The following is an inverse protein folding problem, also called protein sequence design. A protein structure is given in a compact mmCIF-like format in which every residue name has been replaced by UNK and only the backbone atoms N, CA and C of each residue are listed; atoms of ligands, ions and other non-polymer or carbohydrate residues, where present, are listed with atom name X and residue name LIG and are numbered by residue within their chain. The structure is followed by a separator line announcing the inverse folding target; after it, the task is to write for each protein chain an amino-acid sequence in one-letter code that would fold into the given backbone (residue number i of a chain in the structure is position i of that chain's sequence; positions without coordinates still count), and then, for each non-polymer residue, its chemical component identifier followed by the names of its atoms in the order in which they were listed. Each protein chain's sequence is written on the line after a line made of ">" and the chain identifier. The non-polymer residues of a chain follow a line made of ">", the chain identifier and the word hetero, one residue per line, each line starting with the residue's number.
data_IF_587646316349
#
_entry.id   IF_587646316349
#
_cell.length_a   1.000
_cell.length_b   1.000
_cell.length_c   1.000
_cell.angle_alpha   90.00
_cell.angle_beta   90.00
_cell.angle_gamma   90.00
#
_symmetry.space_group_name_H-M   'P 1'
#
loop_
_entity.id
_entity.type
_entity.pdbx_description
1 polymer ?
#
# COMPACT_ATOMS: atom_id res chain seq x y z
N UNK A 1 -2.85 -33.46 15.75
CA UNK A 1 -1.92 -33.55 14.65
C UNK A 1 -1.75 -32.02 14.07
N UNK A 2 -0.91 -31.50 14.53
CA UNK A 2 -0.25 -30.27 14.16
C UNK A 2 0.27 -30.04 13.06
N UNK A 3 -0.76 -29.49 12.02
CA UNK A 3 0.34 -29.26 10.75
C UNK A 3 1.43 -28.98 10.70
N UNK A 4 2.55 -29.26 10.20
CA UNK A 4 4.17 -29.06 10.27
C UNK A 4 3.79 -27.53 9.90
N UNK A 5 4.66 -26.36 10.40
CA UNK A 5 3.52 -25.40 10.34
C UNK A 5 4.87 -24.51 8.90
N UNK A 6 4.72 -24.82 8.03
CA UNK A 6 5.44 -24.00 7.02
C UNK A 6 5.47 -23.06 6.76
N UNK A 7 6.87 -22.62 6.73
CA UNK A 7 7.44 -21.15 7.22
C UNK A 7 6.68 -20.08 6.10
N UNK A 8 6.23 -19.14 6.57
CA UNK A 8 4.95 -18.12 5.64
C UNK A 8 5.96 -17.33 4.94
N UNK A 9 6.04 -17.30 3.92
CA UNK A 9 6.77 -16.31 2.88
C UNK A 9 5.94 -14.89 2.59
N UNK A 10 6.51 -13.60 2.55
CA UNK A 10 5.82 -12.42 2.31
C UNK A 10 6.60 -11.39 1.52
N UNK A 11 6.14 -10.93 0.59
CA UNK A 11 6.76 -9.79 -0.01
C UNK A 11 6.01 -8.86 -0.02
N UNK A 12 6.81 -7.59 0.25
CA UNK A 12 6.36 -6.70 0.79
C UNK A 12 7.14 -5.03 0.22
N UNK A 13 6.22 -4.23 -0.93
CA UNK A 13 6.70 -3.19 -1.56
C UNK A 13 6.63 -1.77 -0.27
N UNK A 14 6.96 -0.74 -0.91
CA UNK A 14 7.33 0.28 0.50
C UNK A 14 7.81 -0.07 1.99
N UNK A 15 8.55 -1.06 2.29
CA UNK A 15 8.99 -1.69 3.53
C UNK A 15 9.62 -0.91 4.53
N UNK A 16 10.35 0.73 4.00
CA UNK A 16 10.83 1.38 4.54
C UNK A 16 10.77 2.33 5.99
N UNK A 17 9.28 2.31 5.29
CA UNK A 17 8.47 3.17 6.41
C UNK A 17 7.14 2.98 7.00
N UNK A 18 6.30 3.68 7.90
CA UNK A 18 4.96 3.53 8.04
C UNK A 18 4.26 2.04 8.05
N UNK A 19 3.21 2.09 7.22
CA UNK A 19 2.41 0.76 7.44
C UNK A 19 3.34 -0.15 7.12
N UNK A 20 3.98 -0.30 5.55
CA UNK A 20 5.11 -1.39 5.22
C UNK A 20 6.08 -1.81 6.15
N UNK A 21 6.75 -1.02 6.73
CA UNK A 21 7.97 -1.15 7.70
C UNK A 21 6.82 -2.02 8.76
N UNK A 22 6.04 -1.08 9.88
CA UNK A 22 5.04 -2.36 10.51
C UNK A 22 5.09 -3.81 10.49
N UNK A 23 3.95 -3.72 8.83
CA UNK A 23 3.66 -4.90 8.22
C UNK A 23 4.61 -6.07 8.72
N UNK A 24 6.09 -5.91 7.95
CA UNK A 24 7.21 -6.04 7.90
C UNK A 24 7.97 -6.93 9.32
N UNK A 25 7.90 -5.77 10.40
CA UNK A 25 7.87 -6.53 11.59
C UNK A 25 6.97 -7.02 12.09
N UNK A 26 5.59 -7.11 12.01
CA UNK A 26 4.77 -7.93 12.34
C UNK A 26 4.75 -9.23 11.42
N UNK A 27 4.93 -9.21 11.12
CA UNK A 27 5.19 -10.94 10.01
C UNK A 27 6.59 -11.58 10.05
N UNK A 28 7.44 -10.62 10.37
CA UNK A 28 8.71 -11.31 10.46
C UNK A 28 8.90 -11.85 12.27
N UNK A 29 8.15 -11.21 13.58
CA UNK A 29 7.91 -11.57 14.87
C UNK A 29 7.13 -13.13 15.06
N UNK A 30 6.27 -13.79 13.33
CA UNK A 30 5.23 -14.25 13.58
C UNK A 30 6.33 -15.71 12.49
N UNK A 31 7.65 -15.43 12.17
CA UNK A 31 8.58 -16.14 11.92
C UNK A 31 8.79 -16.21 10.24
N UNK A 32 8.06 -15.33 9.89
CA UNK A 32 7.79 -15.43 8.26
C UNK A 32 9.03 -14.95 7.92
N UNK A 33 9.42 -15.74 6.24
CA UNK A 33 10.75 -15.34 5.68
C UNK A 33 9.98 -13.86 4.86
N UNK A 34 10.50 -12.72 4.62
CA UNK A 34 10.36 -11.48 4.18
C UNK A 34 11.22 -11.32 2.76
N UNK A 35 10.60 -10.82 2.07
CA UNK A 35 11.12 -10.47 0.72
C UNK A 35 10.86 -8.35 1.01
N UNK A 36 11.87 -7.60 1.35
CA UNK A 36 11.73 -5.78 1.29
C UNK A 36 12.00 -5.43 0.38
N UNK A 37 11.02 -4.63 -0.02
CA UNK A 37 11.05 -3.96 -1.11
C UNK A 37 11.02 -2.01 -1.09
N UNK A 38 12.34 -1.08 -0.94
CA UNK A 38 12.35 0.06 -1.06
C UNK A 38 13.24 0.92 -1.78
N UNK A 39 13.29 2.15 -1.82
CA UNK A 39 14.42 3.09 -2.60
C UNK A 39 15.38 3.31 -2.24
N UNK A 40 15.02 3.24 -0.68
CA UNK A 40 16.33 3.74 0.84
C UNK A 40 17.27 2.22 0.92
N UNK A 41 18.37 2.05 0.27
CA UNK A 41 19.01 0.98 1.27
C UNK A 41 19.54 1.04 2.53
N UNK A 42 20.16 2.06 3.09
CA UNK A 42 20.11 2.32 4.42
C UNK A 42 19.32 2.32 5.06
N UNK A 43 17.85 2.86 5.24
CA UNK A 43 16.73 2.24 6.03
C UNK A 43 16.31 0.58 5.36
N UNK A 44 16.26 0.27 4.41
CA UNK A 44 16.01 -1.33 4.23
C UNK A 44 17.01 -1.90 5.24
N UNK A 45 17.96 -1.58 5.40
CA UNK A 45 19.39 -2.47 6.25
C UNK A 45 18.92 -2.53 7.49
N UNK A 46 18.92 -0.90 8.28
CA UNK A 46 18.35 -0.44 9.41
C UNK A 46 17.21 -1.69 9.80
N UNK A 47 16.09 -1.87 9.16
CA UNK A 47 15.24 -2.56 9.41
C UNK A 47 15.40 -4.06 9.31
N UNK A 48 15.82 -4.24 8.59
CA UNK A 48 16.78 -5.44 8.15
C UNK A 48 17.60 -6.40 9.57
N UNK A 49 18.38 -5.38 10.01
CA UNK A 49 19.15 -5.75 11.19
C UNK A 49 18.11 -5.61 12.68
N UNK A 50 16.69 -4.89 12.93
CA UNK A 50 16.33 -4.68 13.93
C UNK A 50 14.81 -6.35 13.88
N UNK A 51 14.70 -6.84 12.71
CA UNK A 51 13.69 -8.42 12.49
C UNK A 51 14.60 -9.18 12.94
N UNK A 52 13.78 -10.15 13.76
CA UNK A 52 14.81 -11.55 13.95
C UNK A 52 14.98 -12.14 12.88
N UNK A 53 15.65 -13.01 13.14
CA UNK A 53 16.16 -14.28 11.80
C UNK A 53 16.60 -13.16 11.08
N UNK A 54 17.80 -12.14 10.66
CA UNK A 54 17.82 -11.43 9.57
C UNK A 54 18.49 -11.91 8.56
N UNK A 55 19.07 -12.92 8.54
CA UNK A 55 19.94 -13.74 7.90
C UNK A 55 18.87 -14.09 6.80
N UNK A 56 18.06 -14.60 7.22
CA UNK A 56 16.54 -15.39 6.43
C UNK A 56 15.84 -14.32 5.25
N UNK A 57 16.12 -12.81 5.73
CA UNK A 57 15.21 -12.06 4.63
C UNK A 57 16.08 -11.10 4.05
N UNK A 58 15.24 -10.73 2.75
CA UNK A 58 15.86 -10.74 1.23
C UNK A 58 15.42 -9.11 1.11
N UNK A 59 16.43 -8.12 1.07
CA UNK A 59 16.15 -6.87 0.90
C UNK A 59 16.33 -6.59 -0.96
N UNK A 60 15.54 -5.36 -1.20
CA UNK A 60 15.65 -5.11 -2.73
C UNK A 60 15.76 -3.25 -2.61
N UNK A 61 16.74 -3.29 -3.53
CA UNK A 61 16.92 -1.51 -2.81
C UNK A 61 16.73 -1.26 -4.50
N UNK A 62 15.56 -0.72 -4.42
CA UNK A 62 14.97 -0.36 -5.89
C UNK A 62 13.52 0.54 -5.91
N UNK A 63 12.93 1.66 -6.64
CA UNK A 63 11.95 2.38 -7.22
C UNK A 63 10.92 1.38 -7.86
N UNK A 64 10.23 0.74 -7.39
CA UNK A 64 8.70 -0.15 -8.07
C UNK A 64 8.29 0.57 -8.64
N UNK A 65 8.82 1.78 -9.71
CA UNK A 65 8.42 2.21 -11.24
C UNK A 65 9.07 1.88 -11.96
N UNK A 66 10.66 0.96 -11.99
CA UNK A 66 11.06 0.40 -12.59
C UNK A 66 10.67 -1.52 -12.66
N UNK A 67 9.97 -1.61 -13.11
CA UNK A 67 9.19 -2.82 -13.60
C UNK A 67 10.41 -3.82 -13.70
N UNK A 68 10.84 -3.61 -14.45
CA UNK A 68 12.23 -4.26 -14.81
C UNK A 68 12.67 -5.08 -13.83
N UNK A 69 13.19 -4.38 -12.90
CA UNK A 69 13.86 -4.33 -11.86
C UNK A 69 12.95 -4.91 -10.87
N UNK A 70 11.92 -4.46 -10.17
CA UNK A 70 10.94 -5.01 -9.75
C UNK A 70 10.34 -6.21 -10.14
N UNK A 71 10.65 -7.08 -11.00
CA UNK A 71 10.52 -8.21 -11.83
C UNK A 71 11.31 -9.08 -11.43
N UNK A 72 12.80 -8.98 -11.70
CA UNK A 72 13.80 -9.44 -11.24
C UNK A 72 14.05 -9.75 -9.55
N UNK A 73 13.77 -8.74 -9.08
CA UNK A 73 13.51 -8.39 -7.39
C UNK A 73 12.59 -9.59 -6.99
N UNK A 74 11.32 -9.76 -7.69
CA UNK A 74 10.19 -11.04 -7.38
C UNK A 74 10.39 -12.21 -7.60
N UNK A 75 11.38 -12.60 -9.19
CA UNK A 75 11.83 -13.96 -9.20
C UNK A 75 13.19 -14.43 -8.02
N UNK A 76 13.79 -13.28 -7.61
CA UNK A 76 15.25 -13.81 -7.15
C UNK A 76 14.29 -14.39 -5.38
N UNK A 77 13.34 -13.65 -5.29
CA UNK A 77 12.62 -13.94 -4.08
C UNK A 77 11.85 -15.27 -4.27
N UNK A 78 11.31 -15.49 -4.71
CA UNK A 78 10.55 -16.81 -5.22
C UNK A 78 11.88 -17.73 -5.39
N UNK A 79 12.40 -17.66 -6.03
CA UNK A 79 13.91 -18.52 -6.26
C UNK A 79 14.36 -19.07 -4.59
N UNK A 80 14.34 -17.90 -3.66
CA UNK A 80 15.21 -18.14 -2.89
C UNK A 80 14.31 -18.81 -1.56
N UNK A 81 12.90 -18.27 -1.82
CA UNK A 81 11.88 -18.26 -0.60
C UNK A 81 10.95 -20.15 -1.19
N UNK A 82 11.45 -20.51 -2.66
CA UNK A 82 10.46 -21.66 -3.26
C UNK A 82 8.73 -20.91 -3.12
N UNK A 83 8.94 -19.77 -3.38
CA UNK A 83 7.24 -19.47 -3.65
C UNK A 83 6.77 -18.37 -2.90
N UNK A 84 5.47 -18.04 -2.52
CA UNK A 84 5.17 -16.76 -1.58
C UNK A 84 3.89 -17.19 -1.53
N UNK A 85 3.50 -16.81 0.07
CA UNK A 85 2.57 -16.69 0.46
C UNK A 85 1.33 -16.10 0.71
N UNK A 86 1.96 -14.67 0.74
CA UNK A 86 1.55 -12.88 0.68
C UNK A 86 2.10 -12.10 0.01
N UNK A 87 1.54 -11.37 -0.88
CA UNK A 87 2.36 -10.15 -1.56
C UNK A 87 1.54 -8.79 -1.15
N UNK A 88 2.21 -8.07 -0.38
CA UNK A 88 1.49 -6.94 -0.41
C UNK A 88 2.20 -5.57 -1.08
N UNK A 89 1.70 -5.30 -1.87
CA UNK A 89 1.82 -3.72 -2.25
C UNK A 89 1.17 -2.80 -2.11
N UNK A 90 2.12 -2.01 -1.07
CA UNK A 90 1.94 -1.21 -0.31
C UNK A 90 2.59 0.11 -0.65
N UNK A 91 3.79 0.09 -1.55
CA UNK A 91 4.54 1.28 -2.07
C UNK A 91 3.34 2.02 -2.27
N UNK A 92 3.48 3.58 -2.01
CA UNK A 92 2.78 4.51 -2.89
C UNK A 92 2.82 6.06 -1.78
N UNK A 93 2.81 6.88 -2.51
CA UNK A 93 3.31 8.39 -2.34
C UNK A 93 2.02 9.51 -2.29
N UNK A 94 1.81 9.97 -1.62
CA UNK A 94 0.56 11.63 -1.22
C UNK A 94 0.80 12.79 -1.19
N UNK A 95 0.57 13.51 -2.62
CA UNK A 95 1.01 15.15 -2.98
C UNK A 95 -0.11 15.77 -3.28
N UNK A 96 -0.49 16.97 -2.60
CA UNK A 96 -0.84 18.14 -2.98
C UNK A 96 -0.96 18.35 -4.11
N UNK A 97 -2.76 18.19 -5.41
CA UNK A 97 -2.54 18.32 -6.68
C UNK A 97 -3.20 19.18 -7.22
N UNK A 98 -3.61 20.48 -8.17
CA UNK A 98 -4.50 21.44 -8.28
C UNK A 98 -4.59 21.02 -10.10
N UNK A 99 -5.66 20.84 -10.97
CA UNK A 99 -5.20 20.31 -12.11
C UNK A 99 -5.17 21.87 -12.68
N UNK A 100 -5.49 22.92 -12.41
CA UNK A 100 -5.80 24.57 -12.84
C UNK A 100 -3.77 24.57 -12.96
N UNK A 101 -2.58 23.75 -12.39
CA UNK A 101 -1.41 24.24 -12.27
C UNK A 101 -1.15 23.27 -13.48
N UNK A 102 -0.13 23.48 -14.45
CA UNK A 102 0.62 22.63 -15.47
C UNK A 102 1.61 21.57 -14.82
N UNK A 103 2.43 22.30 -14.01
CA UNK A 103 3.20 21.64 -13.15
C UNK A 103 2.89 20.40 -12.57
N UNK A 104 1.51 20.49 -11.67
CA UNK A 104 1.28 19.24 -10.69
C UNK A 104 0.52 18.31 -11.71
N UNK A 105 1.07 18.20 -13.39
CA UNK A 105 0.69 17.27 -14.12
C UNK A 105 1.65 15.58 -13.57
N UNK A 106 3.05 16.54 -13.85
CA UNK A 106 4.02 15.48 -13.49
C UNK A 106 3.90 14.73 -11.83
N UNK A 107 3.16 15.38 -11.06
CA UNK A 107 3.00 15.09 -9.46
C UNK A 107 1.82 13.91 -9.54
N UNK A 108 1.22 14.21 -10.97
CA UNK A 108 -0.16 13.28 -10.71
C UNK A 108 0.19 12.21 -11.37
N UNK A 109 1.03 12.11 -12.42
CA UNK A 109 1.55 11.12 -13.51
C UNK A 109 2.30 10.07 -12.38
N UNK A 110 3.34 10.27 -11.50
CA UNK A 110 4.37 9.82 -10.84
C UNK A 110 3.25 9.40 -9.34
N UNK A 111 1.91 10.18 -8.99
CA UNK A 111 1.32 9.61 -8.28
C UNK A 111 0.87 8.02 -8.59
N UNK A 112 0.13 8.38 -10.05
CA UNK A 112 -0.43 7.13 -10.79
C UNK A 112 0.50 5.64 -10.88
N UNK A 113 1.90 6.35 -11.70
CA UNK A 113 2.72 5.23 -11.38
C UNK A 113 3.25 4.57 -10.64
N UNK A 114 3.31 5.26 -9.32
CA UNK A 114 3.89 4.34 -7.94
C UNK A 114 2.64 3.98 -7.42
N UNK A 115 1.32 4.10 -7.29
CA UNK A 115 0.52 3.82 -6.64
C UNK A 115 -0.40 2.84 -7.33
N UNK A 116 -0.45 2.72 -8.85
CA UNK A 116 -1.59 2.07 -9.48
C UNK A 116 -0.65 0.84 -10.20
N UNK A 117 0.07 1.68 -11.38
CA UNK A 117 1.06 0.71 -12.39
C UNK A 117 1.85 -0.11 -11.34
N UNK A 118 2.78 0.62 -10.22
CA UNK A 118 3.25 -0.45 -9.30
C UNK A 118 2.46 -1.73 -8.75
N UNK A 119 1.52 -1.63 -8.21
CA UNK A 119 0.76 -2.35 -7.43
C UNK A 119 0.61 -3.60 -8.28
N UNK A 120 -0.17 -3.08 -9.99
CA UNK A 120 -0.16 -4.49 -10.73
C UNK A 120 1.72 -5.04 -11.23
N UNK A 121 2.40 -4.23 -11.11
CA UNK A 121 3.76 -4.48 -11.45
C UNK A 121 4.26 -5.63 -10.16
N UNK A 122 3.73 -4.90 -8.98
CA UNK A 122 4.47 -5.93 -7.80
C UNK A 122 3.24 -7.42 -8.05
N UNK A 123 2.33 -7.58 -8.28
CA UNK A 123 1.36 -9.13 -8.30
C UNK A 123 1.92 -9.82 -9.46
N UNK A 124 1.69 -9.08 -10.67
CA UNK A 124 2.15 -9.95 -11.52
C UNK A 124 2.91 -11.07 -11.86
N UNK A 125 4.20 -11.28 -11.54
CA UNK A 125 5.65 -11.97 -11.15
C UNK A 125 5.01 -13.18 -10.29
N UNK A 126 4.36 -12.98 -9.15
CA UNK A 126 3.98 -14.26 -8.27
C UNK A 126 2.22 -14.76 -8.67
N UNK A 127 1.89 -14.21 -9.67
CA UNK A 127 0.43 -14.64 -10.27
C UNK A 127 0.83 -16.88 -10.17
N UNK A 128 1.58 -16.81 -11.17
CA UNK A 128 1.68 -18.27 -11.91
C UNK A 128 2.79 -19.05 -11.31
N UNK A 129 3.57 -18.61 -10.01
CA UNK A 129 3.92 -19.18 -8.71
C UNK A 129 2.94 -19.90 -8.12
N UNK A 130 1.95 -18.97 -7.72
CA UNK A 130 1.05 -19.05 -6.66
C UNK A 130 -0.65 -19.89 -7.10
N UNK A 131 -0.72 -20.19 -8.61
CA UNK A 131 -1.86 -21.22 -8.87
C UNK A 131 -0.99 -22.71 -8.61
N UNK A 132 0.48 -22.75 -8.73
CA UNK A 132 0.60 -24.20 -8.74
C UNK A 132 1.17 -24.46 -6.94
N UNK A 133 1.25 -23.45 -6.34
CA UNK A 133 1.15 -23.78 -4.64
C UNK A 133 -0.05 -24.24 -3.88
N UNK A 134 -0.09 -25.13 -2.95
CA UNK A 134 -0.97 -25.55 -1.95
C UNK A 134 -1.60 -24.60 -0.70
N UNK A 135 -0.35 -24.07 -0.55
CA UNK A 135 0.00 -23.08 0.61
C UNK A 135 -1.23 -21.82 0.32
N UNK A 136 -1.16 -20.75 1.71
CA UNK A 136 -1.95 -19.49 1.71
C UNK A 136 -1.43 -18.89 0.60
N UNK A 137 -2.36 -18.43 -0.14
CA UNK A 137 -2.06 -17.11 -1.48
C UNK A 137 -3.15 -15.91 -1.23
N UNK A 138 -2.51 -14.91 -1.19
CA UNK A 138 -2.60 -13.69 -1.08
C UNK A 138 -2.05 -12.76 -1.68
N UNK A 139 -2.60 -12.37 -2.71
CA UNK A 139 -2.00 -10.42 -3.03
C UNK A 139 -3.18 -9.43 -2.66
N UNK A 140 -2.35 -8.59 -2.04
CA UNK A 140 -2.65 -7.56 -1.02
C UNK A 140 -2.53 -6.02 -1.18
N UNK A 141 -3.84 -5.46 -1.90
CA UNK A 141 -3.67 -3.88 -2.36
C UNK A 141 -3.95 -3.14 -1.36
N UNK A 142 -2.59 -2.53 -0.80
CA UNK A 142 -2.75 -1.16 0.44
C UNK A 142 -3.76 0.32 -0.45
N UNK A 143 -5.06 0.48 -0.57
CA UNK A 143 -5.98 1.29 -0.64
C UNK A 143 -5.89 2.65 0.28
N UNK A 144 -6.77 3.08 0.40
CA UNK A 144 -7.48 4.08 1.40
C UNK A 144 -8.74 4.30 1.33
N UNK A 145 -9.03 4.95 3.00
CA UNK A 145 -10.45 5.57 2.56
C UNK A 145 -10.81 7.07 1.61
N UNK A 146 -9.41 7.68 1.17
CA UNK A 146 -9.67 8.94 0.07
C UNK A 146 -9.84 8.19 -1.01
N UNK A 147 -9.67 6.89 -1.46
CA UNK A 147 -9.92 6.19 -2.49
C UNK A 147 -11.92 6.35 -2.80
N UNK A 148 -12.25 6.62 -1.58
CA UNK A 148 -14.05 6.09 -1.91
C UNK A 148 -14.93 7.28 -2.60
N UNK A 149 -13.69 8.89 -2.08
CA UNK A 149 -14.33 10.02 -2.77
C UNK A 149 -13.64 11.25 -3.27
N UNK A 150 -13.59 11.86 -4.16
CA UNK A 150 -12.34 12.56 -4.39
C UNK A 150 -12.69 13.83 -3.15
N UNK A 151 -11.40 14.02 -2.98
CA UNK A 151 -11.02 14.82 -1.80
C UNK A 151 -10.42 16.28 -2.58
N UNK A 152 -11.06 17.55 -2.49
CA UNK A 152 -10.46 18.81 -2.83
C UNK A 152 -8.75 19.15 -2.59
N UNK A 153 -7.89 19.16 -3.57
CA UNK A 153 -6.60 19.47 -3.57
C UNK A 153 -5.73 17.95 -3.27
N UNK A 154 -6.84 16.73 -3.81
CA UNK A 154 -5.61 15.76 -3.22
C UNK A 154 -6.52 14.60 -4.19
N UNK A 155 -6.67 15.26 -5.56
CA UNK A 155 -7.53 14.50 -6.87
C UNK A 155 -6.59 13.44 -7.21
N UNK A 156 -5.38 13.20 -7.71
CA UNK A 156 -4.74 12.24 -7.85
C UNK A 156 -4.17 11.22 -7.11
N UNK A 157 -4.29 11.89 -5.78
CA UNK A 157 -4.27 10.74 -4.80
C UNK A 157 -5.76 9.84 -4.43
N UNK A 158 -6.96 11.04 -4.53
CA UNK A 158 -8.26 9.78 -4.36
C UNK A 158 -8.54 9.27 -5.47
N UNK A 159 -8.35 9.46 -6.99
CA UNK A 159 -7.75 8.84 -8.13
C UNK A 159 -7.34 7.62 -8.23
N UNK A 160 -6.02 7.43 -7.66
CA UNK A 160 -5.19 6.47 -7.64
C UNK A 160 -5.40 5.48 -6.35
N UNK A 161 -5.93 5.72 -5.53
CA UNK A 161 -6.39 4.77 -4.44
C UNK A 161 -7.87 3.98 -4.57
N UNK A 162 -8.53 4.68 -5.81
CA UNK A 162 -9.96 4.40 -6.01
C UNK A 162 -9.72 3.36 -7.12
N UNK A 163 -8.66 3.95 -7.77
CA UNK A 163 -8.12 2.56 -9.17
C UNK A 163 -7.36 1.60 -8.27
N UNK A 164 -6.69 1.41 -7.42
CA UNK A 164 -6.87 0.42 -6.72
C UNK A 164 -7.74 -0.83 -5.71
N UNK A 165 -8.60 0.13 -5.69
CA UNK A 165 -9.58 -0.79 -5.21
C UNK A 165 -10.40 -1.11 -6.08
N UNK A 166 -10.91 -0.80 -7.10
CA UNK A 166 -11.17 -1.18 -8.60
C UNK A 166 -10.68 -2.41 -9.03
N UNK A 167 -9.71 -2.39 -9.52
CA UNK A 167 -8.48 -3.19 -9.96
C UNK A 167 -8.23 -4.46 -9.59
N UNK A 168 -8.18 -4.11 -7.61
CA UNK A 168 -8.13 -5.42 -6.82
C UNK A 168 -9.48 -5.80 -6.74
N UNK A 169 -10.67 -5.51 -6.91
CA UNK A 169 -12.21 -6.12 -6.98
C UNK A 169 -12.13 -7.18 -8.16
N UNK A 170 -11.98 -6.23 -9.59
CA UNK A 170 -11.63 -7.00 -10.77
C UNK A 170 -10.52 -8.73 -10.95
N UNK A 171 -9.41 -8.21 -10.04
CA UNK A 171 -8.57 -9.28 -10.20
C UNK A 171 -9.14 -10.40 -9.23
N UNK A 172 -9.62 -9.86 -8.27
CA UNK A 172 -10.26 -11.37 -7.09
C UNK A 172 -11.37 -12.24 -8.07
N UNK A 173 -12.13 -11.72 -8.96
CA UNK A 173 -13.04 -12.55 -9.25
C UNK A 173 -12.03 -13.57 -10.49
N UNK A 174 -10.88 -12.37 -11.18
CA UNK A 174 -10.15 -13.32 -12.05
C UNK A 174 -9.32 -14.49 -11.22
N UNK A 175 -8.87 -14.46 -10.43
CA UNK A 175 -8.23 -15.41 -9.48
C UNK A 175 -8.70 -16.21 -8.70
N UNK A 176 -10.05 -16.04 -8.53
CA UNK A 176 -10.65 -17.30 -7.55
C UNK A 176 -11.14 -17.89 -8.19
N UNK A 177 -11.08 -18.89 -9.87
CA UNK A 177 -10.78 -20.01 -10.07
C UNK A 177 -9.26 -20.82 -9.50
N UNK A 178 -8.57 -19.75 -9.45
CA UNK A 178 -7.16 -20.18 -8.81
C UNK A 178 -6.83 -20.39 -7.69
N UNK A 179 -7.82 -20.12 -6.13
CA UNK A 179 -7.81 -20.08 -5.19
C UNK A 179 -6.85 -18.93 -4.64
N UNK A 180 -6.58 -18.04 -5.62
CA UNK A 180 -5.80 -17.51 -4.86
C UNK A 180 -6.81 -15.99 -4.31
N UNK A 181 -6.67 -15.19 -3.28
CA UNK A 181 -7.50 -14.57 -2.43
C UNK A 181 -6.46 -12.92 -2.51
N UNK A 182 -7.37 -11.91 -3.13
CA UNK A 182 -7.15 -10.69 -3.10
C UNK A 182 -7.84 -9.85 -2.09
N UNK A 183 -6.94 -9.13 -1.72
CA UNK A 183 -7.46 -8.46 -0.24
C UNK A 183 -6.87 -7.18 -0.34
N UNK A 184 -8.35 -5.92 -0.50
CA UNK A 184 -8.04 -4.96 0.01
C UNK A 184 -8.11 -4.31 0.66
N UNK A 185 -7.24 -3.71 1.56
CA UNK A 185 -7.24 -2.87 2.76
C UNK A 185 -6.78 -1.28 2.90
N UNK A 186 -7.97 -1.01 3.01
CA UNK A 186 -8.19 0.48 3.03
C UNK A 186 -7.86 1.32 4.74
N UNK A 187 -6.73 2.01 4.58
CA UNK A 187 -6.49 2.33 5.72
C UNK A 187 -7.25 4.19 5.64
N UNK A 188 -7.70 4.47 7.05
CA UNK A 188 -8.27 5.50 7.64
C UNK A 188 -6.69 6.69 8.22
N UNK A 189 -6.77 6.97 8.75
CA UNK A 189 -5.58 7.78 9.53
C UNK A 189 -4.63 7.40 10.18
N UNK A 190 -3.30 6.93 9.91
CA UNK A 190 -2.34 5.88 10.43
C UNK A 190 -1.51 6.94 10.85
N UNK A 191 -0.73 6.51 12.09
CA UNK A 191 0.40 7.56 12.38
C UNK A 191 1.52 7.26 11.99
N UNK A 192 1.79 7.39 10.68
CA UNK A 192 3.17 7.61 9.60
C UNK A 192 3.77 8.72 9.33
N UNK A 193 5.25 8.79 8.89
CA UNK A 193 5.89 10.34 8.02
C UNK A 193 5.07 10.46 6.74
N UNK A 194 4.00 9.93 6.55
CA UNK A 194 2.87 10.66 5.43
C UNK A 194 2.02 11.60 5.87
N UNK A 195 1.60 11.04 7.11
CA UNK A 195 0.44 11.48 7.59
C UNK A 195 1.07 12.32 8.84
N UNK A 196 2.66 12.51 9.39
CA UNK A 196 2.72 13.51 9.76
C UNK A 196 3.11 14.98 9.29
N UNK A 197 2.79 14.93 8.08
CA UNK A 197 2.64 15.87 7.33
C UNK A 197 1.42 16.45 7.56
N UNK A 198 0.21 15.83 7.56
CA UNK A 198 -0.72 16.62 7.39
C UNK A 198 -1.06 18.17 8.50
N UNK A 199 -1.57 18.96 8.07
CA UNK A 199 -2.17 20.06 8.94
C UNK A 199 -3.61 20.43 9.38
N UNK A 200 -4.44 18.93 8.90
CA UNK A 200 -5.53 19.20 9.70
C UNK A 200 -6.36 18.00 10.25
N UNK A 201 -7.51 17.98 10.67
CA UNK A 201 -7.95 16.94 11.93
C UNK A 201 -7.69 15.50 11.08
N UNK A 202 -7.44 14.67 11.88
CA UNK A 202 -7.42 13.43 11.57
C UNK A 202 -8.07 12.47 12.69
N UNK A 203 -9.52 12.47 12.58
CA UNK A 203 -10.20 11.75 13.13
C UNK A 203 -10.18 10.12 13.65
N UNK A 204 -9.68 9.49 14.55
CA UNK A 204 -9.81 8.10 14.84
C UNK A 204 -7.90 7.66 14.40
N UNK A 205 -7.53 8.58 14.05
CA UNK A 205 -5.83 8.21 14.34
C UNK A 205 -5.02 7.05 15.03
N UNK A 206 -4.49 6.07 14.81
CA UNK A 206 -4.48 4.79 14.79
C UNK A 206 -3.05 4.80 14.69
N UNK A 207 -2.66 4.46 15.93
CA UNK A 207 -1.13 3.72 15.96
C UNK A 207 -0.45 2.91 14.83
N UNK A 208 0.32 2.52 13.97
CA UNK A 208 0.97 1.76 13.05
C UNK A 208 1.04 0.26 13.68
N UNK A 209 1.47 0.31 14.45
CA UNK A 209 1.39 -1.24 15.07
C UNK A 209 0.57 -1.63 14.91
N UNK A 210 -0.93 -0.94 15.57
CA UNK A 210 -2.03 -1.25 15.90
C UNK A 210 -2.45 -1.46 14.51
N UNK A 211 -2.46 -1.24 13.61
CA UNK A 211 -3.10 -1.20 11.95
C UNK A 211 -2.43 -2.56 11.88
N UNK A 212 -1.34 -2.89 11.64
CA UNK A 212 -0.53 -3.59 11.34
C UNK A 212 -1.18 -4.96 12.01
N UNK A 213 -0.85 -5.28 13.18
CA UNK A 213 -1.68 -6.63 13.91
C UNK A 213 -3.26 -6.37 13.52
N UNK A 214 -3.52 -5.82 13.13
CA UNK A 214 -5.56 -5.43 12.70
C UNK A 214 -5.32 -5.89 11.17
N UNK A 215 -4.40 -5.34 10.42
CA UNK A 215 -4.38 -5.93 8.57
C UNK A 215 -4.14 -7.07 8.61
N UNK A 216 -3.02 -7.39 9.33
CA UNK A 216 -2.44 -9.22 8.91
C UNK A 216 -3.39 -10.29 9.55
N UNK A 217 -4.34 -9.83 10.54
CA UNK A 217 -6.06 -10.79 10.90
C UNK A 217 -6.77 -10.41 9.39
N UNK A 218 -6.93 -9.79 8.60
CA UNK A 218 -7.38 -9.06 7.51
C UNK A 218 -7.21 -10.33 6.43
N UNK A 219 -5.80 -10.28 6.64
CA UNK A 219 -4.81 -11.13 5.37
C UNK A 219 -5.11 -12.62 5.26
N UNK A 220 -5.08 -12.96 6.80
CA UNK A 220 -5.31 -14.40 7.06
C UNK A 220 -6.16 -14.75 6.81
N UNK A 221 -7.34 -14.15 7.00
CA UNK A 221 -8.87 -14.13 6.85
C UNK A 221 -9.33 -13.77 5.61
N UNK A 222 -8.00 -13.63 4.57
CA UNK A 222 -8.69 -13.64 3.28
C UNK A 222 -9.62 -12.40 2.92
N UNK A 223 -10.26 -11.22 4.00
CA UNK A 223 -11.13 -10.60 3.95
C UNK A 223 -11.01 -9.66 2.41
N UNK A 224 -12.07 -9.93 1.26
CA UNK A 224 -12.09 -9.23 0.27
C UNK A 224 -11.55 -7.78 0.20
N UNK A 225 -12.20 -7.37 1.07
CA UNK A 225 -12.19 -5.48 1.46
C UNK A 225 -12.41 -4.93 3.45
N UNK A 226 -11.68 -4.32 3.29
CA UNK A 226 -11.47 -4.05 5.23
C UNK A 226 -10.89 -2.29 5.30
N UNK A 227 -11.87 -1.55 5.68
CA UNK A 227 -11.38 -0.15 6.49
C UNK A 227 -10.93 -0.44 7.34
N UNK A 228 -9.43 0.02 8.29
CA UNK A 228 -9.24 -0.05 9.28
C UNK A 228 -8.59 1.51 9.60
N UNK A 229 -9.21 2.04 10.55
CA UNK A 229 -9.81 1.11 11.61
C UNK A 229 -11.74 1.29 11.13
N UNK A 230 -12.45 0.73 11.45
CA UNK A 230 -13.73 0.56 11.27
C UNK A 230 -14.22 1.48 10.96
N UNK A 231 -14.18 2.45 11.71
CA UNK A 231 -15.05 3.65 12.20
C UNK A 231 -14.76 4.57 10.76
N UNK A 232 -13.73 4.27 10.21
CA UNK A 232 -13.68 5.29 9.28
C UNK A 232 -14.04 4.64 7.49
N UNK A 233 -14.82 3.59 7.78
CA UNK A 233 -15.54 2.53 7.08
C UNK A 233 -16.87 3.12 6.89
N UNK A 234 -17.52 3.37 7.99
CA UNK A 234 -18.73 3.92 8.01
C UNK A 234 -18.43 5.33 7.59
N UNK A 235 -17.73 6.75 7.84
CA UNK A 235 -17.69 7.92 7.63
C UNK A 235 -17.72 7.64 6.06
N UNK A 236 -16.65 6.93 5.43
CA UNK A 236 -16.65 6.78 4.00
C UNK A 236 -17.89 6.34 3.12
N UNK A 237 -18.46 5.22 3.65
CA UNK A 237 -19.68 4.48 3.55
C UNK A 237 -21.05 6.15 3.54
N UNK A 238 -21.12 6.78 4.72
CA UNK A 238 -21.42 8.26 4.45
C UNK A 238 -21.26 9.55 3.75
N UNK A 239 -20.04 9.36 3.58
CA UNK A 239 -19.63 10.47 2.18
C UNK A 239 -20.50 9.95 1.27
N UNK A 240 -19.79 8.79 0.74
CA UNK A 240 -20.24 8.13 -0.73
C UNK A 240 -21.42 8.42 -0.81
N UNK A 241 -22.66 8.08 0.15
CA UNK A 241 -24.06 8.33 -0.02
C UNK A 241 -24.43 9.84 0.02
N UNK A 242 -23.79 10.65 -0.33
CA UNK A 242 -24.31 12.38 0.11
C UNK A 242 -24.39 12.77 -1.37
N UNK A 243 -25.18 13.22 -1.59
CA UNK A 243 -25.63 14.28 -2.90
C UNK A 243 -24.77 15.14 -3.05
N UNK A 244 -23.91 15.24 -4.32
CA UNK A 244 -23.00 15.97 -4.62
C UNK A 244 -23.08 17.28 -3.76
N UNK A 245 -24.13 18.03 -4.02
CA UNK A 245 -24.41 19.73 -3.55
C UNK A 245 -24.58 19.42 -2.12
N UNK A 246 -24.08 18.80 -1.41
CA UNK A 246 -24.42 18.25 0.07
C UNK A 246 -22.65 18.27 0.25
N UNK A 247 -22.25 17.32 -0.19
CA UNK A 247 -21.06 17.45 -0.35
C UNK A 247 -20.04 18.33 -0.74
N UNK A 248 -20.70 19.49 -1.75
CA UNK A 248 -19.87 20.34 -2.00
C UNK A 248 -19.55 21.80 -1.09
N UNK A 249 -21.09 21.52 -0.57
CA UNK A 249 -21.21 22.62 0.37
C UNK A 249 -20.46 22.40 1.94
N UNK A 250 -20.28 21.16 1.98
CA UNK A 250 -19.23 20.58 3.26
C UNK A 250 -17.92 20.46 2.98
N UNK A 251 -17.48 20.27 1.76
CA UNK A 251 -15.93 20.67 1.58
C UNK A 251 -15.29 21.47 0.88
N UNK A 252 -16.09 22.77 0.02
CA UNK A 252 -16.14 23.75 -1.03
C UNK A 252 -14.84 24.43 0.36
N UNK A 253 -14.90 24.33 1.87
CA UNK A 253 -13.60 24.83 2.47
C UNK A 253 -12.75 24.31 2.76
N UNK A 254 -12.86 22.52 2.62
CA UNK A 254 -12.01 21.72 3.40
C UNK A 254 -10.78 22.05 3.13
N UNK A 255 -9.61 21.79 4.43
CA UNK A 255 -8.38 22.24 3.94
C UNK A 255 -7.51 20.88 2.72
N UNK A 256 -6.50 21.84 2.10
CA UNK A 256 -6.03 20.98 1.32
C UNK A 256 -5.10 20.70 1.73
N UNK A 257 -4.81 19.19 1.35
CA UNK A 257 -2.90 18.76 1.26
C UNK A 257 -2.13 20.10 0.78
N UNK A 258 -0.92 19.54 1.41
CA UNK A 258 0.76 20.66 1.06
C UNK A 258 1.16 19.36 -0.77
N UNK A 259 1.00 20.69 -1.40
CA UNK A 259 1.67 20.86 -2.77
C UNK A 259 3.28 20.35 -2.26
N UNK A 260 3.99 19.37 -3.30
CA UNK A 260 5.39 19.61 -3.35
C UNK A 260 5.96 21.21 -3.27
N UNK A 261 6.76 21.86 -2.14
CA UNK A 261 7.25 22.71 -2.30
C UNK A 261 8.08 22.99 -3.85
N UNK A 262 7.68 24.10 -4.52
CA UNK A 262 8.41 24.38 -5.43
C UNK A 262 9.85 24.84 -4.88
N UNK A 263 10.85 24.42 -5.82
CA UNK A 263 12.32 24.59 -5.38
C UNK A 263 12.34 25.61 -6.58
N UNK A 264 12.04 27.33 -5.62
CA UNK A 264 12.32 28.53 -6.02
C UNK A 264 13.50 28.48 -6.20
N UNK A 265 14.45 28.14 -7.20
CA UNK A 265 15.28 28.64 -7.79
C UNK A 265 14.56 29.37 -8.93
N UNK A 266 14.37 30.60 -8.79
CA UNK A 266 14.29 31.76 -9.53
C UNK A 266 15.59 32.80 -9.06
N UNK A 267 16.74 32.25 -10.32
CA UNK A 267 17.61 32.64 -10.39
C UNK A 267 16.90 34.43 -10.76
N UNK A 268 17.19 34.82 -9.63
CA UNK A 268 17.23 36.73 -9.92
C UNK A 268 17.85 37.48 -10.99
N UNK A 269 17.83 38.03 -11.78
CA UNK A 269 18.66 38.69 -13.49
C UNK A 269 19.34 39.46 -12.41
#
# INVERSE_FOLDING_TARGET
>A
MSESGAMMRVFITGASSGIGAALAREYAAQGAMLGLVARRADVLASLLAELPDSARHAVYALDVTDHAALRQAAQDFIARAGGCDVVIANAGVSHGTLTEDPEDQQVFDAILATNVSATVATFSPFIETMKGQQTQRRLVGIASVAGVRGLPGAGAYSASKAAVVCYCESLRLELKPHGIKVVTIAPGYIATPMTAKNSYPMPFLMPVERFAARAIRCIAAGDSYRVIPWQMGFVAKLLRALPNAVYDLLFAKAPRKSRTARNTTKARP
#
